data_IF_803670383178
#
_entry.id   IF_803670383178
#
_cell.length_a   1.000
_cell.length_b   1.000
_cell.length_c   1.000
_cell.angle_alpha   90.00
_cell.angle_beta   90.00
_cell.angle_gamma   90.00
#
_symmetry.space_group_name_H-M   'P 1'
#
loop_
_entity.id
_entity.type
_entity.pdbx_description
1 polymer ?
#
# COMPACT_ATOMS: atom_id res chain seq x y z
N UNK A 1 37.30 31.61 5.77
CA UNK A 1 36.51 31.02 4.70
C UNK A 1 36.45 29.93 5.43
N UNK A 2 35.85 28.87 5.29
CA UNK A 2 36.03 27.58 5.63
C UNK A 2 34.86 27.22 4.84
N UNK A 3 35.67 26.44 3.79
CA UNK A 3 34.73 25.37 3.31
C UNK A 3 35.21 24.00 3.26
N UNK A 4 34.77 23.58 4.37
CA UNK A 4 34.28 22.06 4.99
C UNK A 4 34.04 21.34 3.24
N UNK A 5 34.18 20.78 2.99
CA UNK A 5 34.01 20.19 1.60
C UNK A 5 32.87 19.10 2.35
N UNK A 6 31.65 18.94 2.14
CA UNK A 6 30.52 18.10 2.96
C UNK A 6 31.22 16.60 1.80
N UNK A 7 31.77 15.54 2.32
CA UNK A 7 31.88 14.62 1.71
C UNK A 7 30.34 13.81 2.33
N UNK A 8 29.86 13.29 1.18
CA UNK A 8 29.02 12.61 1.09
C UNK A 8 29.02 11.24 1.26
N UNK A 9 29.26 10.05 1.72
CA UNK A 9 29.39 8.38 1.36
C UNK A 9 28.16 7.72 1.75
N UNK A 10 27.67 6.47 1.06
CA UNK A 10 27.01 5.58 1.51
C UNK A 10 27.43 4.82 2.19
N UNK A 11 26.98 4.71 3.47
CA UNK A 11 27.59 3.40 4.34
C UNK A 11 26.55 2.11 5.00
N UNK A 12 26.81 0.91 4.75
CA UNK A 12 26.43 -0.03 5.57
C UNK A 12 26.32 -0.26 6.45
N UNK A 13 25.03 0.07 7.29
CA UNK A 13 25.15 0.24 8.87
C UNK A 13 24.97 -1.57 9.15
N UNK A 14 24.37 -2.62 8.20
CA UNK A 14 24.21 -3.66 8.28
C UNK A 14 23.88 -3.91 6.74
N UNK A 15 23.76 -5.53 6.38
CA UNK A 15 22.98 -6.02 5.20
C UNK A 15 21.61 -5.62 4.77
N UNK A 16 21.14 -5.11 6.22
CA UNK A 16 19.95 -4.59 5.79
C UNK A 16 19.27 -3.21 5.52
N UNK A 17 19.98 -2.10 6.13
CA UNK A 17 20.35 -1.07 6.19
C UNK A 17 21.19 -0.31 5.65
N UNK A 18 20.79 0.77 4.44
CA UNK A 18 21.54 1.44 4.07
C UNK A 18 21.47 2.81 4.41
N UNK A 19 22.62 3.98 4.93
CA UNK A 19 22.23 5.07 5.47
C UNK A 19 23.08 5.91 4.45
N UNK A 20 22.68 7.05 4.59
CA UNK A 20 23.29 8.35 3.76
C UNK A 20 24.34 9.08 4.81
N UNK A 21 25.58 9.05 5.15
CA UNK A 21 26.59 9.30 5.75
C UNK A 21 27.05 10.38 5.98
N UNK A 22 26.84 11.48 6.20
CA UNK A 22 27.45 12.61 5.67
C UNK A 22 28.68 13.75 7.45
N UNK A 23 30.00 13.52 6.63
CA UNK A 23 30.80 14.01 8.01
C UNK A 23 30.44 15.86 7.57
N UNK A 24 30.48 16.17 9.08
CA UNK A 24 30.51 17.55 9.37
C UNK A 24 31.80 17.96 10.64
N UNK A 25 32.57 18.74 10.33
CA UNK A 25 33.55 19.10 11.81
C UNK A 25 34.26 17.94 11.99
N UNK A 26 34.58 16.40 11.02
CA UNK A 26 34.72 15.34 11.96
C UNK A 26 33.73 13.98 12.05
N UNK A 27 32.67 14.98 12.41
CA UNK A 27 31.61 13.99 13.01
C UNK A 27 30.55 13.08 12.21
N UNK A 28 30.65 11.54 11.77
CA UNK A 28 29.56 11.24 11.29
C UNK A 28 28.35 11.66 11.35
N UNK A 29 27.39 11.61 10.61
CA UNK A 29 25.77 11.82 10.90
C UNK A 29 25.30 11.09 9.59
N UNK A 30 24.42 10.00 10.21
CA UNK A 30 23.92 8.74 9.72
C UNK A 30 22.58 9.04 9.40
N UNK A 31 21.88 9.39 8.18
CA UNK A 31 20.18 9.33 7.65
C UNK A 31 19.84 8.38 6.53
N UNK A 32 18.85 8.36 7.26
CA UNK A 32 18.20 7.41 5.99
C UNK A 32 17.86 8.04 4.82
N UNK A 33 18.37 7.36 3.26
CA UNK A 33 17.87 7.87 2.36
C UNK A 33 16.62 8.80 2.43
N UNK A 34 16.07 9.96 1.75
CA UNK A 34 14.89 10.90 1.63
C UNK A 34 13.50 10.41 1.35
N UNK A 35 13.80 9.10 0.28
CA UNK A 35 12.80 8.29 0.04
C UNK A 35 12.44 7.72 0.85
N UNK A 36 12.97 6.55 1.62
CA UNK A 36 13.02 5.69 2.17
C UNK A 36 12.60 6.16 4.24
N UNK A 37 13.01 7.00 4.25
CA UNK A 37 12.50 8.33 5.41
C UNK A 37 11.02 8.55 5.47
N UNK A 38 10.62 9.08 3.61
CA UNK A 38 9.25 8.88 3.81
C UNK A 38 8.42 8.41 4.04
N UNK A 39 8.58 6.80 3.54
CA UNK A 39 8.21 5.69 3.83
C UNK A 39 7.75 5.32 5.48
N UNK A 40 8.75 5.72 6.03
CA UNK A 40 8.71 5.64 7.39
C UNK A 40 8.07 6.22 8.36
N UNK A 41 7.90 7.58 8.11
CA UNK A 41 7.66 8.97 8.43
C UNK A 41 6.43 8.62 8.57
N UNK A 42 5.19 8.25 6.95
CA UNK A 42 4.28 7.79 6.88
C UNK A 42 3.67 6.76 7.82
N UNK A 43 4.32 6.24 8.14
CA UNK A 43 4.49 4.61 8.73
C UNK A 43 3.90 5.14 10.47
N UNK A 44 5.05 5.82 10.92
CA UNK A 44 5.39 6.57 12.10
C UNK A 44 4.17 8.04 12.23
N UNK A 45 3.31 8.28 11.69
CA UNK A 45 2.59 9.10 11.42
C UNK A 45 2.85 10.47 11.51
N UNK A 46 4.09 10.51 10.99
CA UNK A 46 4.97 12.13 10.69
C UNK A 46 4.27 13.21 9.63
N UNK A 47 3.00 12.67 9.43
CA UNK A 47 2.82 13.83 8.75
C UNK A 47 2.68 14.90 8.16
N UNK A 48 3.52 16.01 9.02
CA UNK A 48 4.27 16.91 8.94
C UNK A 48 4.95 16.86 8.05
N UNK A 49 6.38 15.81 8.59
CA UNK A 49 7.41 15.41 7.69
C UNK A 49 7.20 14.90 6.33
N UNK A 50 6.11 14.07 5.94
CA UNK A 50 5.78 13.43 5.08
C UNK A 50 4.99 14.38 3.61
N UNK A 51 4.42 15.28 4.64
CA UNK A 51 4.18 16.39 3.26
C UNK A 51 4.85 17.22 3.52
N UNK A 52 5.90 17.77 4.35
CA UNK A 52 7.08 18.67 3.68
C UNK A 52 7.52 17.88 2.24
N UNK A 53 7.94 16.39 2.48
CA UNK A 53 8.78 15.74 1.52
C UNK A 53 7.98 15.81 -0.02
N UNK A 54 6.52 15.82 -0.03
CA UNK A 54 6.01 15.78 -0.56
C UNK A 54 5.77 17.22 -1.55
N UNK A 55 5.80 18.41 -0.89
CA UNK A 55 5.49 19.53 -1.30
C UNK A 55 6.86 20.14 -1.87
N UNK A 56 8.04 19.66 -1.55
CA UNK A 56 9.17 20.09 -1.60
C UNK A 56 9.70 19.05 -3.21
N UNK A 57 9.15 18.48 -3.88
CA UNK A 57 9.32 17.84 -4.68
C UNK A 57 9.79 16.65 -4.58
N UNK A 58 9.68 15.77 -3.66
CA UNK A 58 10.34 14.65 -3.73
C UNK A 58 9.32 13.42 -4.21
N UNK A 59 9.93 12.60 -4.93
CA UNK A 59 9.01 11.58 -5.80
C UNK A 59 8.26 10.78 -5.12
N UNK A 60 6.90 10.40 -5.32
CA UNK A 60 6.01 9.93 -4.75
C UNK A 60 6.13 8.40 -4.65
N UNK A 61 6.71 8.12 -5.79
CA UNK A 61 6.46 6.84 -6.35
C UNK A 61 7.72 5.73 -5.92
N UNK A 62 7.95 6.10 -4.09
CA UNK A 62 9.28 5.52 -3.64
C UNK A 62 8.61 4.00 -2.78
N UNK A 63 9.90 3.38 -2.33
CA UNK A 63 9.43 2.26 -1.71
C UNK A 63 10.68 2.22 -0.78
N UNK A 64 10.25 1.72 0.62
CA UNK A 64 11.41 1.63 2.00
C UNK A 64 12.14 0.17 1.44
N UNK A 65 12.96 0.02 1.92
CA UNK A 65 14.12 -0.95 2.22
C UNK A 65 13.04 -2.50 1.52
N UNK A 66 12.09 -2.99 2.54
CA UNK A 66 11.50 -4.04 2.55
C UNK A 66 10.70 -3.88 1.16
N UNK A 67 11.34 -2.94 0.29
CA UNK A 67 9.98 -2.80 -1.36
C UNK A 67 9.11 -2.25 -1.25
N UNK A 68 8.27 -1.59 -0.18
CA UNK A 68 6.70 -1.34 0.15
C UNK A 68 6.57 0.18 0.15
N UNK A 69 5.53 -0.20 -0.90
CA UNK A 69 5.87 1.83 -1.86
C UNK A 69 4.92 2.50 -0.14
N UNK A 70 5.19 3.74 -0.60
CA UNK A 70 4.57 4.56 0.10
C UNK A 70 3.19 4.22 0.70
N UNK A 71 2.31 4.65 -0.91
CA UNK A 71 0.87 4.44 -0.98
C UNK A 71 0.13 3.16 -0.31
N UNK A 72 1.08 2.47 -0.39
CA UNK A 72 0.67 1.05 0.02
C UNK A 72 1.07 0.86 1.91
N UNK A 73 1.75 1.62 2.27
CA UNK A 73 2.33 1.79 3.37
C UNK A 73 1.42 2.72 4.36
N UNK A 74 0.66 3.74 3.60
CA UNK A 74 -0.37 4.70 3.73
C UNK A 74 -1.64 4.10 4.26
N UNK A 75 -1.91 3.14 3.06
CA UNK A 75 -2.84 2.19 3.08
C UNK A 75 -3.33 1.28 4.21
N UNK A 76 -2.20 0.37 4.23
CA UNK A 76 -1.83 -0.14 5.40
C UNK A 76 -2.36 0.20 6.86
N UNK A 77 -1.76 1.25 7.09
CA UNK A 77 -2.59 2.47 8.39
C UNK A 77 -3.64 2.82 8.31
N UNK A 78 -4.26 2.74 7.23
CA UNK A 78 -5.30 3.39 7.35
C UNK A 78 -6.04 4.94 6.74
N UNK A 79 -4.67 5.61 6.56
CA UNK A 79 -4.71 6.80 6.41
C UNK A 79 -5.15 7.55 4.87
N UNK A 80 -6.38 7.43 4.83
CA UNK A 80 -6.72 8.12 2.99
C UNK A 80 -6.21 9.27 2.72
N UNK A 81 -5.99 10.48 3.59
CA UNK A 81 -5.30 11.24 3.48
C UNK A 81 -3.90 11.40 3.01
N UNK A 82 -3.26 10.71 3.89
CA UNK A 82 -2.18 10.33 2.86
C UNK A 82 -1.65 9.59 2.14
N UNK A 83 -2.74 8.68 1.28
CA UNK A 83 -3.19 8.27 0.31
C UNK A 83 -3.63 9.19 -0.87
N UNK A 84 -4.46 9.60 -0.42
CA UNK A 84 -4.94 11.13 -1.82
C UNK A 84 -3.65 12.16 -1.77
N UNK A 85 -3.32 12.30 -0.80
CA UNK A 85 -2.08 13.61 -1.09
C UNK A 85 -0.69 12.63 -1.98
N UNK A 86 -0.17 11.34 -1.80
CA UNK A 86 0.63 10.68 -2.82
C UNK A 86 -0.04 10.77 -4.08
N UNK A 87 -0.83 10.34 -4.62
CA UNK A 87 -1.91 10.37 -5.53
C UNK A 87 -1.70 11.92 -6.54
N UNK A 88 -2.16 12.40 -5.09
CA UNK A 88 -2.38 14.24 -5.63
C UNK A 88 -0.85 14.44 -6.44
N UNK A 89 0.48 13.84 -5.82
CA UNK A 89 1.43 14.61 -6.41
C UNK A 89 1.64 13.32 -7.53
N UNK A 90 1.46 13.10 -7.81
CA UNK A 90 1.71 11.94 -9.45
C UNK A 90 1.92 10.63 -8.74
N UNK A 91 1.70 10.32 -7.37
CA UNK A 91 1.66 8.47 -7.31
C UNK A 91 0.81 8.05 -8.20
N UNK A 92 1.62 6.73 -8.48
CA UNK A 92 0.88 5.89 -9.22
C UNK A 92 0.21 4.80 -8.10
N UNK A 93 -0.98 4.40 -8.10
CA UNK A 93 -2.55 3.77 -7.53
C UNK A 93 -1.84 2.58 -7.52
N UNK A 94 -1.47 2.11 -8.48
CA UNK A 94 -1.14 0.42 -8.71
C UNK A 94 0.02 -0.36 -8.45
N UNK A 95 0.78 0.95 -7.57
CA UNK A 95 2.43 0.40 -7.14
C UNK A 95 1.99 -0.91 -6.27
N UNK A 96 2.65 -1.87 -6.43
CA UNK A 96 2.47 -2.98 -5.50
C UNK A 96 3.88 -3.07 -4.85
N UNK A 97 3.73 -4.33 -3.87
CA UNK A 97 4.79 -4.56 -2.85
C UNK A 97 5.96 -5.34 -3.76
N UNK A 98 7.23 -5.50 -3.83
CA UNK A 98 8.14 -6.01 -4.34
C UNK A 98 8.43 -7.52 -4.09
N UNK A 99 8.01 -7.68 -2.87
CA UNK A 99 7.42 -8.86 -2.53
C UNK A 99 6.05 -8.91 -1.90
N UNK A 100 5.62 -10.28 -2.73
CA UNK A 100 3.87 -10.87 -2.43
C UNK A 100 3.02 -9.61 -3.65
N UNK A 101 3.29 -8.96 -4.57
CA UNK A 101 2.77 -8.07 -5.26
C UNK A 101 1.58 -7.94 -4.84
N UNK A 102 1.45 -7.08 -3.39
CA UNK A 102 0.10 -6.53 -2.58
C UNK A 102 0.46 -4.61 -3.10
N UNK A 103 -0.76 -4.63 -3.51
CA UNK A 103 -1.06 -3.49 -3.82
C UNK A 103 -2.15 -2.49 -2.86
N UNK A 104 -2.09 -0.97 -2.80
CA UNK A 104 -2.84 -0.16 -1.70
C UNK A 104 -3.76 -1.01 -1.56
N UNK A 105 -5.19 -1.17 -2.24
CA UNK A 105 -6.38 -1.46 -2.43
C UNK A 105 -6.26 -2.63 -1.56
N UNK A 106 -5.35 -3.55 -1.75
CA UNK A 106 -5.85 -5.08 -1.09
C UNK A 106 -5.29 -5.12 0.09
N UNK A 107 -4.26 -3.99 0.69
CA UNK A 107 -3.80 -3.61 2.22
C UNK A 107 -5.44 -3.16 2.54
N UNK A 108 -6.03 -2.02 1.61
CA UNK A 108 -7.38 -1.64 2.53
C UNK A 108 -8.60 -2.04 2.93
N UNK A 109 -8.48 -3.84 1.30
CA UNK A 109 -9.55 -4.59 1.92
C UNK A 109 -9.61 -5.25 2.70
N UNK A 110 -8.09 -5.68 3.19
CA UNK A 110 -8.20 -6.85 3.83
C UNK A 110 -8.07 -6.04 5.81
N UNK A 111 -8.15 -5.21 5.65
CA UNK A 111 -8.41 -4.28 6.92
C UNK A 111 -9.96 -3.26 6.93
N UNK A 112 -10.53 -3.43 5.99
CA UNK A 112 -11.86 -2.82 6.18
C UNK A 112 -11.77 -0.97 6.01
N UNK A 113 -10.68 -0.75 5.62
CA UNK A 113 -10.81 0.52 5.24
C UNK A 113 -11.51 1.76 4.24
N UNK A 114 -12.50 1.78 4.31
CA UNK A 114 -13.45 2.12 3.56
C UNK A 114 -13.01 3.36 2.79
N UNK A 115 -12.88 4.14 3.84
CA UNK A 115 -12.46 6.08 3.02
C UNK A 115 -11.02 5.44 2.10
N UNK A 116 -9.97 5.02 2.32
CA UNK A 116 -8.61 4.17 1.62
C UNK A 116 -9.06 3.95 0.33
N UNK A 117 -10.26 2.81 0.36
CA UNK A 117 -10.74 2.13 -0.45
C UNK A 117 -11.12 3.23 -1.61
N UNK A 118 -12.11 3.79 -0.98
CA UNK A 118 -13.06 4.93 -2.11
C UNK A 118 -11.33 6.18 -3.03
N UNK A 119 -10.93 6.35 -1.86
CA UNK A 119 -9.55 7.45 -2.83
C UNK A 119 -9.13 6.86 -3.56
N UNK A 120 -8.92 5.34 -3.59
CA UNK A 120 -8.09 4.68 -4.31
C UNK A 120 -8.92 3.96 -5.63
N UNK A 121 -10.47 4.02 -5.22
CA UNK A 121 -11.41 3.53 -6.82
C UNK A 121 -11.18 4.95 -7.28
N UNK A 122 -11.17 5.90 -6.94
CA UNK A 122 -11.73 7.18 -7.36
C UNK A 122 -10.60 7.64 -8.55
N UNK A 123 -9.27 7.19 -7.89
CA UNK A 123 -7.96 7.40 -8.92
C UNK A 123 -8.12 5.85 -9.26
N UNK A 124 -8.43 4.94 -9.88
CA UNK A 124 -9.31 3.90 -11.15
C UNK A 124 -7.79 3.17 -10.50
N UNK A 125 -7.79 2.87 -9.37
CA UNK A 125 -7.48 1.32 -8.92
C UNK A 125 -7.74 0.31 -9.51
N UNK A 126 -6.70 -0.48 -9.85
CA UNK A 126 -7.27 -1.85 -10.36
C UNK A 126 -7.63 -3.08 -9.48
N UNK A 127 -9.15 -3.33 -9.63
CA UNK A 127 -9.48 -3.88 -8.28
C UNK A 127 -9.25 -5.79 -8.76
N UNK A 128 -8.70 -6.10 -9.90
CA UNK A 128 -8.58 -7.51 -10.38
C UNK A 128 -6.79 -7.80 -10.30
N UNK A 129 -6.00 -6.53 -10.23
CA UNK A 129 -4.63 -7.35 -9.86
C UNK A 129 -4.67 -8.38 -8.99
N UNK A 130 -3.86 -8.83 -9.01
CA UNK A 130 -3.44 -10.13 -8.33
C UNK A 130 -2.19 -10.30 -7.57
N UNK A 131 -1.93 -10.28 -6.36
CA UNK A 131 -1.04 -10.63 -5.82
C UNK A 131 0.30 -12.07 -5.67
N UNK A 132 1.03 -12.02 -5.15
CA UNK A 132 1.79 -13.57 -5.76
C UNK A 132 1.33 -15.11 -5.05
N UNK A 133 0.40 -14.36 -4.74
CA UNK A 133 -0.89 -15.84 -4.29
C UNK A 133 -2.43 -15.94 -4.89
N UNK A 134 -2.43 -15.28 -6.16
CA UNK A 134 -3.21 -15.31 -6.89
C UNK A 134 -4.67 -14.22 -6.48
N UNK A 135 -4.62 -13.58 -5.16
CA UNK A 135 -5.47 -12.70 -4.55
C UNK A 135 -5.43 -11.58 -5.12
N UNK A 136 -7.01 -11.29 -5.43
CA UNK A 136 -7.36 -9.61 -5.19
C UNK A 136 -7.99 -9.10 -4.49
N UNK A 137 -7.94 -8.11 -4.51
CA UNK A 137 -8.70 -7.18 -2.99
C UNK A 137 -9.93 -7.83 -2.91
N UNK A 138 -11.01 -8.54 -3.48
CA UNK A 138 -12.25 -8.89 -3.10
C UNK A 138 -11.64 -9.59 -2.22
N UNK A 139 -10.81 -11.12 -3.06
CA UNK A 139 -10.64 -11.91 -2.38
C UNK A 139 -10.01 -12.10 -0.48
N UNK A 140 -9.55 -10.96 -0.43
CA UNK A 140 -8.79 -10.24 1.31
C UNK A 140 -9.97 -10.09 1.54
N UNK A 141 -10.56 -9.18 1.31
CA UNK A 141 -12.04 -8.97 2.05
C UNK A 141 -12.68 -10.08 2.54
N UNK A 142 -12.99 -10.83 1.67
CA UNK A 142 -13.61 -12.27 2.04
C UNK A 142 -12.92 -12.84 2.87
N UNK A 143 -12.05 -13.02 2.94
CA UNK A 143 -11.19 -13.87 3.88
C UNK A 143 -11.23 -13.22 5.47
N UNK A 144 -11.30 -11.90 5.40
CA UNK A 144 -10.80 -11.17 6.60
C UNK A 144 -12.34 -10.73 7.26
N UNK A 145 -13.18 -11.31 6.32
CA UNK A 145 -15.02 -10.79 6.79
C UNK A 145 -15.16 -9.26 6.55
N UNK A 146 -14.55 -9.00 5.71
CA UNK A 146 -14.76 -7.14 5.72
C UNK A 146 -15.99 -6.78 4.95
N UNK A 147 -17.01 -7.47 5.33
CA UNK A 147 -18.43 -7.18 4.74
C UNK A 147 -18.93 -6.01 4.35
N UNK A 148 -18.58 -4.66 4.64
CA UNK A 148 -18.74 -3.56 3.86
C UNK A 148 -18.11 -3.25 2.51
N UNK A 149 -16.41 -3.74 2.66
CA UNK A 149 -15.74 -3.60 1.67
C UNK A 149 -16.34 -4.71 0.22
N UNK A 150 -16.48 -5.90 0.95
CA UNK A 150 -17.27 -7.07 0.17
C UNK A 150 -18.49 -5.97 -0.96
N UNK A 151 -19.04 -5.72 -0.34
CA UNK A 151 -20.48 -5.28 -0.82
C UNK A 151 -19.99 -4.20 -2.01
N UNK A 152 -19.25 -3.20 -1.20
CA UNK A 152 -18.66 -1.81 -2.02
C UNK A 152 -17.61 -3.02 -3.35
N UNK A 153 -17.18 -3.34 -3.50
CA UNK A 153 -16.26 -4.38 -4.62
C UNK A 153 -16.72 -4.84 -5.50
N UNK A 154 -18.14 -5.76 -5.08
CA UNK A 154 -19.27 -6.31 -5.74
C UNK A 154 -19.58 -5.12 -6.55
N UNK A 155 -19.99 -3.96 -6.29
CA UNK A 155 -21.04 -2.94 -6.55
C UNK A 155 -20.30 -1.98 -7.62
N UNK A 156 -19.03 -1.63 -7.06
CA UNK A 156 -17.94 -1.49 -8.22
C UNK A 156 -17.65 -2.04 -9.65
N UNK A 157 -17.85 -3.63 -9.58
CA UNK A 157 -18.13 -4.28 -10.26
C UNK A 157 -16.69 -5.38 -10.56
N UNK A 158 -15.94 -5.17 -9.16
CA UNK A 158 -14.78 -6.26 -9.48
C UNK A 158 -15.00 -7.32 -9.93
N UNK A 159 -13.95 -8.52 -10.77
CA UNK A 159 -14.53 -9.53 -10.81
C UNK A 159 -14.15 -10.91 -9.83
N UNK A 160 -15.75 -11.40 -9.74
CA UNK A 160 -15.85 -12.22 -8.62
C UNK A 160 -15.29 -13.71 -8.89
N UNK A 161 -15.00 -13.93 -10.80
CA UNK A 161 -14.78 -15.14 -10.94
C UNK A 161 -12.99 -15.48 -11.18
N UNK A 162 -12.53 -13.93 -10.72
CA UNK A 162 -10.71 -14.63 -10.49
C UNK A 162 -10.78 -15.40 -9.21
N UNK A 163 -9.78 -16.85 -9.56
CA UNK A 163 -9.38 -17.56 -8.46
C UNK A 163 -8.13 -16.92 -8.12
N UNK A 164 -7.53 -17.45 -6.55
CA UNK A 164 -6.62 -17.66 -6.29
C UNK A 164 -5.93 -18.83 -7.35
N UNK A 165 -4.38 -18.59 -6.70
CA UNK A 165 -3.69 -19.50 -7.57
C UNK A 165 -3.60 -20.97 -6.67
N UNK A 166 -4.79 -21.13 -5.56
CA UNK A 166 -4.91 -22.56 -5.44
C UNK A 166 -6.20 -22.91 -6.33
N UNK A 167 -6.72 -22.36 -7.10
CA UNK A 167 -7.96 -22.41 -7.50
C UNK A 167 -9.32 -22.05 -7.19
N UNK A 168 -9.20 -21.32 -5.87
CA UNK A 168 -10.42 -20.73 -5.09
C UNK A 168 -10.49 -19.16 -5.81
N UNK A 169 -12.27 -18.77 -5.69
CA UNK A 169 -12.79 -17.81 -6.19
C UNK A 169 -13.00 -16.87 -4.83
N UNK A 170 -13.32 -15.69 -5.15
CA UNK A 170 -14.28 -15.65 -3.37
C UNK A 170 -14.97 -15.73 -3.10
N UNK A 171 -16.07 -16.57 -3.98
CA UNK A 171 -17.25 -17.44 -3.23
C UNK A 171 -16.32 -18.49 -2.94
N UNK A 172 -15.82 -19.23 -3.36
CA UNK A 172 -15.22 -20.44 -2.28
C UNK A 172 -14.97 -20.07 -0.86
N UNK A 173 -14.00 -18.65 -0.96
CA UNK A 173 -13.72 -18.31 0.61
C UNK A 173 -15.27 -17.86 1.04
N UNK A 174 -15.49 -17.56 0.73
CA UNK A 174 -17.51 -16.59 1.39
C UNK A 174 -17.80 -18.23 2.03
N UNK A 175 -17.95 -18.99 1.29
CA UNK A 175 -17.90 -20.75 1.79
C UNK A 175 -17.91 -20.95 2.97
N UNK A 176 -16.49 -20.68 3.14
CA UNK A 176 -15.50 -21.35 4.25
C UNK A 176 -16.11 -20.39 5.20
N UNK A 177 -16.25 -18.93 4.85
CA UNK A 177 -16.36 -17.88 6.05
C UNK A 177 -17.46 -18.13 7.30
N UNK A 178 -17.26 -17.91 8.63
CA UNK A 178 -18.21 -17.93 9.78
C UNK A 178 -19.24 -16.48 8.71
N UNK A 179 -19.79 -15.60 8.60
CA UNK A 179 -19.87 -14.62 7.97
C UNK A 179 -21.39 -14.93 7.07
N UNK A 180 -22.20 -15.34 7.47
CA UNK A 180 -23.54 -15.84 6.58
C UNK A 180 -23.97 -14.43 5.75
N UNK A 181 -23.64 -13.70 6.02
CA UNK A 181 -23.97 -12.17 4.80
C UNK A 181 -23.25 -12.02 3.71
N UNK A 182 -21.87 -12.66 4.11
CA UNK A 182 -20.66 -12.65 2.84
C UNK A 182 -21.26 -13.64 2.00
N UNK A 183 -21.42 -14.93 2.41
CA UNK A 183 -21.82 -15.66 1.49
C UNK A 183 -23.44 -15.39 0.69
N UNK A 184 -24.20 -14.92 1.25
CA UNK A 184 -25.33 -14.34 1.04
C UNK A 184 -25.00 -13.21 -0.44
N UNK A 185 -24.18 -12.21 0.00
CA UNK A 185 -23.83 -11.14 -1.05
C UNK A 185 -22.70 -11.90 -2.24
N UNK A 186 -22.10 -13.08 -1.97
CA UNK A 186 -21.61 -13.66 -3.05
C UNK A 186 -22.22 -14.52 -4.05
N UNK A 187 -23.37 -15.36 -3.11
CA UNK A 187 -23.93 -15.60 -4.09
C UNK A 187 -25.47 -15.04 -4.86
N UNK A 188 -25.41 -13.74 -4.56
CA UNK A 188 -26.44 -13.10 -5.46
C UNK A 188 -25.74 -12.36 -6.06
N UNK A 189 -24.37 -11.86 -6.12
CA UNK A 189 -23.65 -11.21 -7.09
C UNK A 189 -23.31 -12.40 -8.39
N UNK A 190 -23.29 -13.89 -8.37
CA UNK A 190 -22.98 -14.51 -9.44
C UNK A 190 -24.35 -14.52 -10.35
N UNK A 191 -25.60 -14.76 -9.38
CA UNK A 191 -27.24 -15.01 -10.16
C UNK A 191 -27.07 -13.80 -10.90
N UNK A 192 -26.39 -12.67 -10.27
CA UNK A 192 -26.94 -11.22 -11.49
C UNK A 192 -25.99 -11.07 -12.55
N UNK A 193 -24.83 -11.26 -12.64
CA UNK A 193 -23.66 -11.68 -13.89
C UNK A 193 -24.13 -12.24 -15.10
#
# INVERSE_FOLDING_TARGET
MNFFRRLTAIAFVSMAMMMVVTLEGGVAHAQMPPDTQFVEDIRDKKYGDSMTYLVNGGPPNVRDYNGIPAIVAAAKIGEAGMVKEILKYGGNVNMATKKGRVTALMQGSARGYVMVIAVLMTNNADMDAQDDLGQTALIKAVQEGKREIVGYLIDAGADIYISDYSGYTANDHAQRNRDSRIKSMMKKAMAGQ
#
